data_IF_705527912430
#
_entry.id   IF_705527912430
#
_cell.length_a   1.000
_cell.length_b   1.000
_cell.length_c   1.000
_cell.angle_alpha   90.00
_cell.angle_beta   90.00
_cell.angle_gamma   90.00
#
_symmetry.space_group_name_H-M   'P 1'
#
loop_
_entity.id
_entity.type
_entity.pdbx_description
1 polymer ?
#
# COMPACT_ATOMS: atom_id res chain seq x y z
N UNK A 1 -13.09 -3.55 9.64
CA UNK A 1 -12.95 -5.31 9.55
C UNK A 1 -12.15 -5.76 8.40
N UNK A 2 -11.99 -5.31 7.10
CA UNK A 2 -11.37 -5.45 6.10
C UNK A 2 -9.87 -5.72 5.91
N UNK A 3 -9.31 -3.79 6.43
CA UNK A 3 -8.23 -3.42 6.72
C UNK A 3 -7.65 -4.21 8.17
N UNK A 4 -8.21 -4.44 8.58
CA UNK A 4 -7.39 -5.47 10.18
C UNK A 4 -6.88 -6.84 9.26
N UNK A 5 -8.26 -7.41 8.69
CA UNK A 5 -7.46 -8.72 7.89
C UNK A 5 -6.13 -8.62 7.17
N UNK A 6 -6.61 -7.59 6.31
CA UNK A 6 -4.95 -6.55 5.49
C UNK A 6 -3.85 -7.08 6.14
N UNK A 7 -3.73 -6.36 7.47
CA UNK A 7 -2.67 -6.25 8.55
C UNK A 7 -2.36 -7.61 8.72
N UNK A 8 -2.80 -8.66 9.23
CA UNK A 8 -2.32 -9.82 9.06
C UNK A 8 -2.02 -10.23 8.21
N UNK A 9 -2.28 -10.25 6.83
CA UNK A 9 -1.20 -10.71 5.70
C UNK A 9 -0.65 -10.06 5.35
N UNK A 10 -0.43 -8.69 5.56
CA UNK A 10 0.79 -8.20 4.52
C UNK A 10 1.08 -6.93 5.96
N UNK A 11 1.42 -7.13 7.16
CA UNK A 11 1.93 -6.69 8.13
C UNK A 11 2.75 -5.33 7.98
N UNK A 12 3.94 -5.27 7.02
CA UNK A 12 4.75 -4.78 6.80
C UNK A 12 3.99 -3.20 6.16
N UNK A 13 2.99 -3.58 6.06
CA UNK A 13 2.18 -2.39 5.13
C UNK A 13 1.05 -1.51 6.44
N UNK A 14 1.07 -2.10 7.82
CA UNK A 14 0.24 -1.50 8.27
C UNK A 14 -1.27 -1.07 8.49
N UNK A 15 -2.19 -1.90 7.33
CA UNK A 15 -3.37 -1.36 6.69
C UNK A 15 -4.01 -1.12 8.00
N UNK A 16 -4.63 -1.95 9.13
CA UNK A 16 -4.96 -1.53 9.92
C UNK A 16 -4.94 -0.22 11.23
N UNK A 17 -3.52 0.58 11.25
CA UNK A 17 -3.39 1.97 11.26
C UNK A 17 -3.95 3.02 10.47
N UNK A 18 -3.77 3.13 8.93
CA UNK A 18 -4.14 4.15 8.00
C UNK A 18 -5.47 3.74 7.28
N UNK A 19 -5.73 2.51 7.40
CA UNK A 19 -7.07 2.16 6.49
C UNK A 19 -7.21 2.49 5.07
N UNK A 20 -5.94 2.21 4.09
CA UNK A 20 -5.54 2.41 3.11
C UNK A 20 -5.33 3.55 2.57
N UNK A 21 -5.32 4.61 3.48
CA UNK A 21 -4.81 6.52 2.94
C UNK A 21 -3.48 6.28 2.78
N UNK A 22 -2.64 6.92 2.04
CA UNK A 22 -1.66 7.63 1.90
C UNK A 22 -1.00 8.29 2.75
N UNK A 23 -0.78 7.52 3.88
CA UNK A 23 0.18 8.07 4.95
C UNK A 23 1.43 8.33 4.62
N UNK A 24 2.66 8.98 5.02
CA UNK A 24 3.97 9.21 4.64
C UNK A 24 4.17 7.57 5.10
N UNK A 25 4.63 7.14 6.27
CA UNK A 25 4.23 5.43 6.61
C UNK A 25 3.95 4.64 5.66
N UNK A 26 2.95 4.99 4.75
CA UNK A 26 2.29 3.93 3.97
C UNK A 26 2.60 4.21 2.30
N UNK A 27 3.29 5.06 2.18
CA UNK A 27 3.77 5.70 1.42
C UNK A 27 5.67 4.84 0.89
N UNK A 28 6.18 5.61 2.24
CA UNK A 28 7.57 4.33 3.07
C UNK A 28 7.40 2.72 2.41
N UNK A 29 6.65 2.09 3.21
CA UNK A 29 6.06 1.05 2.68
C UNK A 29 6.06 0.54 1.63
N UNK A 30 4.94 1.69 0.73
CA UNK A 30 4.84 0.72 -1.05
C UNK A 30 6.22 1.08 -1.44
N UNK A 31 7.12 1.87 -1.05
CA UNK A 31 8.48 2.13 -1.81
C UNK A 31 9.38 0.72 -1.44
N UNK A 32 9.16 0.60 -0.46
CA UNK A 32 10.48 -0.55 -0.35
C UNK A 32 9.86 -1.63 -0.01
N UNK A 33 8.75 -2.27 -0.39
CA UNK A 33 7.88 -3.54 -0.85
C UNK A 33 7.04 -3.64 -2.03
N UNK A 34 6.96 -2.19 -2.65
CA UNK A 34 5.99 -2.93 -3.64
C UNK A 34 4.39 -2.46 -3.56
N UNK A 35 4.14 -2.64 -4.46
CA UNK A 35 2.60 -2.73 -4.45
C UNK A 35 1.94 -3.86 -4.60
N UNK A 36 0.51 -4.39 -3.58
CA UNK A 36 -0.03 -5.63 -3.85
C UNK A 36 -0.91 -5.59 -4.85
N UNK A 37 -1.98 -6.81 -4.59
CA UNK A 37 -3.13 -7.25 -5.47
C UNK A 37 -3.95 -6.15 -5.10
N UNK A 38 -3.86 -5.76 -3.69
CA UNK A 38 -4.96 -4.50 -2.97
C UNK A 38 -4.88 -3.35 -3.27
N UNK A 39 -3.95 -2.67 -3.68
CA UNK A 39 -3.74 -1.52 -3.76
C UNK A 39 -4.23 -0.85 -5.43
N UNK A 40 -4.70 0.53 -4.75
CA UNK A 40 -5.51 0.80 -6.28
C UNK A 40 -4.44 1.24 -7.56
N UNK A 41 -4.39 -0.01 -8.45
CA UNK A 41 -3.39 0.82 -9.61
C UNK A 41 -3.32 2.18 -10.29
N UNK A 42 -4.22 2.25 -10.27
CA UNK A 42 -4.82 3.99 -10.90
C UNK A 42 -4.00 5.49 -9.91
N UNK A 43 -3.42 4.64 -8.81
CA UNK A 43 -3.06 6.02 -8.05
C UNK A 43 -1.62 5.76 -8.22
N UNK A 44 -1.10 7.10 -8.28
CA UNK A 44 0.27 7.79 -8.54
C UNK A 44 1.20 7.00 -8.09
N UNK A 45 1.28 6.83 -6.28
CA UNK A 45 2.52 6.11 -5.86
C UNK A 45 2.59 5.07 -6.31
N UNK A 46 1.27 3.73 -6.57
CA UNK A 46 0.91 2.54 -6.90
C UNK A 46 1.68 2.43 -8.16
N UNK A 47 1.07 3.27 -9.08
CA UNK A 47 2.03 3.28 -10.63
C UNK A 47 3.29 3.03 -10.79
N UNK A 48 3.66 4.47 -9.49
CA UNK A 48 5.38 4.08 -9.45
C UNK A 48 6.29 2.81 -9.16
N UNK A 49 5.65 2.35 -8.04
CA UNK A 49 5.88 1.23 -7.19
C UNK A 49 5.75 -0.42 -8.42
N UNK A 50 4.66 0.10 -8.85
CA UNK A 50 4.66 -1.59 -10.18
C UNK A 50 5.47 -0.59 -11.67
N UNK A 51 6.13 0.12 -12.04
CA UNK A 51 6.75 0.62 -12.83
C UNK A 51 6.55 1.25 -13.74
N UNK A 52 4.95 1.10 -13.83
CA UNK A 52 3.83 1.78 -14.76
C UNK A 52 4.03 3.09 -15.16
N UNK A 53 4.55 3.96 -14.53
CA UNK A 53 4.92 5.31 -14.11
C UNK A 53 5.90 5.75 -15.53
N UNK A 54 5.88 6.16 -16.73
CA UNK A 54 6.48 6.80 -17.45
C UNK A 54 7.30 7.84 -17.00
#
# INVERSE_FOLDING_TARGET
AEMAALDIVFPQYGFAQHKGYPTAFHLEKLAEHGATEHHRRSFGPVKRALGLAS
#
